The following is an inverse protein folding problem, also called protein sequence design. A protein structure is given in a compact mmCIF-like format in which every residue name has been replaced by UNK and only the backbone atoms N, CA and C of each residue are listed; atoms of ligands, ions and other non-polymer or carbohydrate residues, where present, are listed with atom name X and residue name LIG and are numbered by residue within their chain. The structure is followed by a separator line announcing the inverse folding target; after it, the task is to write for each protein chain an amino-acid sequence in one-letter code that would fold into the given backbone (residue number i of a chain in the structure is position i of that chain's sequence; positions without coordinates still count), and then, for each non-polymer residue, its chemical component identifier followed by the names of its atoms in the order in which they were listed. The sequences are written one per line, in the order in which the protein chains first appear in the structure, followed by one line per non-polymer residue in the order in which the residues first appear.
data_IF_421820965812
#
_entry.id   IF_421820965812
#
_cell.length_a   1.000
_cell.length_b   1.000
_cell.length_c   1.000
_cell.angle_alpha   90.00
_cell.angle_beta   90.00
_cell.angle_gamma   90.00
#
_symmetry.space_group_name_H-M   'P 1'
#
loop_
_entity.id
_entity.type
_entity.pdbx_description
1 polymer ?
#
# COMPACT_ATOMS: atom_id res chain seq x y z
N UNK A 1 20.82 16.26 0.41
CA UNK A 1 20.30 15.96 -0.77
C UNK A 1 20.77 15.03 -2.05
N UNK A 2 22.25 15.69 -2.63
CA UNK A 2 22.81 15.31 -3.81
C UNK A 2 23.93 14.17 -3.30
N UNK A 3 24.75 14.07 -1.59
CA UNK A 3 25.09 12.91 -1.57
C UNK A 3 23.86 11.39 -1.68
N UNK A 4 22.64 11.61 -1.13
CA UNK A 4 21.58 10.93 -1.31
C UNK A 4 21.45 10.31 -2.40
N UNK A 5 21.47 11.37 -3.47
CA UNK A 5 21.21 11.17 -5.18
C UNK A 5 22.03 10.22 -6.05
N UNK A 6 23.45 10.56 -5.26
CA UNK A 6 24.93 10.15 -5.85
C UNK A 6 24.18 8.12 -5.76
N UNK A 7 24.78 8.20 -4.04
CA UNK A 7 24.54 6.67 -3.73
C UNK A 7 22.84 6.04 -4.33
N UNK A 8 22.03 6.85 -4.89
CA UNK A 8 20.87 6.16 -5.36
C UNK A 8 21.26 5.90 -6.71
N UNK A 9 22.40 6.42 -7.28
CA UNK A 9 22.68 6.28 -9.01
C UNK A 9 23.61 5.25 -8.74
N UNK A 10 24.38 5.17 -7.67
CA UNK A 10 25.37 4.08 -8.09
C UNK A 10 25.04 2.70 -7.56
N UNK A 11 23.98 2.68 -6.63
CA UNK A 11 23.22 1.42 -6.45
C UNK A 11 22.39 1.06 -8.01
N UNK A 12 21.49 1.94 -8.55
CA UNK A 12 20.80 1.66 -9.55
C UNK A 12 22.02 0.66 -10.88
N UNK A 13 23.33 1.57 -10.94
CA UNK A 13 24.38 1.02 -11.59
C UNK A 13 24.93 -0.58 -11.30
N UNK A 14 24.75 -0.79 -9.83
CA UNK A 14 24.92 -1.63 -9.43
C UNK A 14 24.18 -3.14 -9.67
N UNK A 15 22.39 -2.46 -9.33
CA UNK A 15 21.30 -3.63 -9.62
C UNK A 15 21.66 -3.71 -11.43
N UNK A 16 21.98 -2.69 -12.39
CA UNK A 16 22.33 -3.19 -13.46
C UNK A 16 23.22 -3.97 -14.34
N UNK A 17 24.43 -4.06 -13.19
CA UNK A 17 25.53 -5.00 -13.27
C UNK A 17 25.03 -6.51 -12.82
N UNK A 18 24.16 -6.69 -11.44
CA UNK A 18 23.75 -7.92 -10.63
C UNK A 18 22.97 -8.48 -11.67
N UNK A 19 21.93 -7.64 -12.19
CA UNK A 19 20.92 -8.05 -13.37
C UNK A 19 21.73 -8.81 -14.77
N UNK A 20 22.72 -8.82 -14.73
CA UNK A 20 23.47 -9.39 -15.79
C UNK A 20 24.32 -10.61 -15.76
N UNK A 21 24.52 -10.69 -14.35
CA UNK A 21 24.80 -12.06 -13.50
C UNK A 21 24.47 -13.21 -13.86
N UNK A 22 24.95 -14.47 -14.43
CA UNK A 22 24.21 -15.48 -14.78
C UNK A 22 23.85 -16.17 -13.44
N UNK A 23 24.51 -15.97 -12.19
CA UNK A 23 23.96 -16.67 -10.87
C UNK A 23 22.84 -15.87 -9.95
N UNK A 24 22.97 -14.48 -10.84
CA UNK A 24 21.46 -14.00 -10.24
C UNK A 24 19.93 -14.19 -11.41
N UNK A 25 20.09 -13.87 -12.35
CA UNK A 25 19.67 -15.18 -13.58
C UNK A 25 19.01 -16.25 -13.47
N UNK A 26 19.88 -17.13 -12.94
CA UNK A 26 19.33 -18.29 -12.05
C UNK A 26 18.51 -18.52 -11.14
N UNK A 27 18.64 -16.90 -10.39
CA UNK A 27 17.88 -17.19 -8.86
C UNK A 27 16.73 -16.40 -9.05
N UNK A 28 15.53 -17.09 -9.00
CA UNK A 28 14.27 -16.55 -9.90
C UNK A 28 14.09 -15.63 -8.36
N UNK A 29 14.63 -15.58 -7.10
CA UNK A 29 13.77 -14.45 -6.30
C UNK A 29 15.13 -13.18 -5.82
N UNK A 30 16.59 -14.01 -6.10
CA UNK A 30 17.09 -12.32 -6.90
C UNK A 30 16.92 -11.54 -7.72
N UNK A 31 16.40 -12.61 -8.86
CA UNK A 31 16.17 -11.49 -9.85
C UNK A 31 14.59 -10.82 -9.57
N UNK A 32 14.11 -11.02 -9.46
CA UNK A 32 12.70 -10.37 -9.25
C UNK A 32 13.12 -9.63 -8.05
N UNK A 33 13.86 -9.33 -6.95
CA UNK A 33 14.17 -8.38 -6.03
C UNK A 33 14.73 -7.25 -6.30
N UNK A 34 16.20 -7.78 -7.59
CA UNK A 34 16.84 -6.61 -7.88
C UNK A 34 16.22 -5.95 -9.25
N UNK A 35 15.32 -6.65 -9.87
CA UNK A 35 14.85 -5.86 -10.88
C UNK A 35 13.39 -5.28 -10.58
N UNK A 36 12.90 -5.23 -9.34
CA UNK A 36 11.64 -4.28 -8.80
C UNK A 36 12.65 -3.15 -7.99
N UNK A 37 13.60 -3.72 -7.13
CA UNK A 37 14.50 -2.48 -6.68
C UNK A 37 14.72 -1.49 -7.70
N UNK A 38 15.33 -1.96 -8.92
CA UNK A 38 15.40 -1.11 -10.19
C UNK A 38 14.54 -0.25 -10.74
N UNK A 39 13.54 -0.79 -11.04
CA UNK A 39 11.96 -0.42 -11.32
C UNK A 39 12.01 1.03 -10.60
N UNK A 40 12.32 0.78 -8.78
CA UNK A 40 11.73 2.12 -8.36
C UNK A 40 12.80 3.01 -8.30
N UNK A 41 14.06 2.93 -8.46
CA UNK A 41 14.99 3.94 -8.61
C UNK A 41 15.01 4.20 -10.22
N UNK A 42 14.49 3.73 -11.10
CA UNK A 42 14.97 4.32 -12.19
C UNK A 42 13.95 5.59 -12.61
N UNK A 43 13.54 6.11 -12.29
CA UNK A 43 12.62 7.65 -12.12
C UNK A 43 13.39 8.47 -11.59
N UNK A 44 14.23 8.27 -10.24
CA UNK A 44 14.84 9.22 -9.97
C UNK A 44 16.23 9.46 -10.23
N UNK A 45 16.87 8.50 -10.69
CA UNK A 45 17.91 8.37 -11.18
C UNK A 45 18.03 8.86 -12.66
N UNK A 46 17.13 9.02 -13.56
CA UNK A 46 16.72 9.70 -15.04
C UNK A 46 16.71 11.19 -14.65
N UNK A 47 15.60 11.49 -13.17
CA UNK A 47 15.26 12.99 -13.21
C UNK A 47 17.19 13.65 -12.75
N UNK A 48 17.88 12.62 -11.72
CA UNK A 48 19.08 13.20 -11.27
C UNK A 48 20.47 13.12 -12.43
N UNK A 49 19.95 12.42 -13.65
CA UNK A 49 20.96 12.58 -14.91
C UNK A 49 20.54 14.01 -15.81
N UNK A 50 19.21 14.43 -15.60
CA UNK A 50 18.85 15.60 -16.21
C UNK A 50 19.28 16.76 -15.20
N UNK A 51 19.11 16.75 -14.33
CA UNK A 51 19.83 17.45 -13.41
C UNK A 51 21.01 17.83 -13.48
N UNK A 52 21.85 16.77 -13.56
CA UNK A 52 23.70 16.85 -13.71
C UNK A 52 23.78 17.85 -15.06
N UNK A 53 22.93 17.22 -16.37
CA UNK A 53 23.06 18.10 -17.57
C UNK A 53 22.67 19.09 -17.58
N UNK A 54 21.56 19.91 -16.99
CA UNK A 54 21.15 20.98 -16.70
C UNK A 54 22.29 21.82 -15.79
N UNK A 55 22.70 21.47 -14.95
CA UNK A 55 23.69 22.07 -13.79
C UNK A 55 24.79 22.29 -14.66
N UNK A 56 25.48 21.31 -15.75
CA UNK A 56 26.78 21.23 -16.68
C UNK A 56 26.31 22.12 -17.75
N UNK A 57 24.59 22.39 -18.43
CA UNK A 57 24.76 23.26 -19.44
C UNK A 57 24.65 25.07 -18.76
N UNK A 58 24.18 24.77 -17.12
CA UNK A 58 24.51 26.25 -16.84
C UNK A 58 25.69 26.80 -16.73
N UNK A 59 26.31 26.14 -16.00
CA UNK A 59 28.24 26.23 -15.56
C UNK A 59 28.80 27.11 -17.18
N UNK A 60 28.44 26.16 -18.06
CA UNK A 60 28.64 26.58 -19.42
C UNK A 60 28.48 27.63 -20.06
N UNK A 61 27.29 27.93 -19.65
CA UNK A 61 26.29 29.33 -19.98
C UNK A 61 26.97 30.25 -19.44
N UNK A 62 27.35 30.44 -18.22
CA UNK A 62 27.71 30.97 -17.28
C UNK A 62 29.26 31.69 -17.27
N UNK A 63 29.99 30.67 -17.78
CA UNK A 63 31.89 30.62 -18.20
C UNK A 63 31.67 31.46 -19.45
N UNK A 64 30.72 31.34 -20.67
CA UNK A 64 30.47 31.92 -21.97
C UNK A 64 30.20 33.52 -21.49
N UNK A 65 29.50 33.40 -20.65
CA UNK A 65 28.83 35.49 -20.44
C UNK A 65 30.19 35.78 -19.98
N UNK A 66 31.50 35.01 -19.39
CA UNK A 66 32.36 36.37 -18.61
C UNK A 66 33.37 36.13 -19.77
N UNK A 67 33.87 35.38 -20.79
CA UNK A 67 34.47 35.12 -21.64
C UNK A 67 33.95 35.97 -22.72
N UNK A 68 32.55 36.61 -23.00
CA UNK A 68 32.09 37.01 -24.51
C UNK A 68 32.19 38.52 -24.21
N UNK A 69 32.53 39.17 -25.60
CA UNK A 69 32.67 40.75 -25.56
C UNK A 69 31.75 41.31 -26.17
N UNK A 70 30.89 40.83 -27.23
CA UNK A 70 29.68 40.81 -27.97
C UNK A 70 28.42 40.82 -27.15
N UNK A 71 27.84 42.71 -27.14
CA UNK A 71 26.79 42.79 -26.17
C UNK A 71 25.26 41.63 -26.40
N UNK A 72 25.17 41.39 -27.86
CA UNK A 72 23.97 40.78 -28.31
C UNK A 72 24.14 39.10 -27.74
N UNK A 73 25.60 39.05 -28.08
CA UNK A 73 25.68 37.27 -27.40
C UNK A 73 25.72 37.50 -26.15
N UNK A 74 26.21 38.41 -25.05
CA UNK A 74 25.38 38.61 -23.76
C UNK A 74 24.43 38.57 -23.48
N UNK A 75 23.48 38.84 -23.83
CA UNK A 75 22.13 39.28 -23.89
C UNK A 75 21.33 38.16 -24.28
N UNK A 76 22.14 36.70 -25.03
CA UNK A 76 21.28 35.37 -25.25
C UNK A 76 22.01 34.72 -24.58
N UNK A 77 23.24 34.64 -23.61
CA UNK A 77 23.95 33.82 -23.03
C UNK A 77 22.51 34.25 -21.41
N UNK A 78 22.46 35.32 -21.32
CA UNK A 78 21.87 35.75 -19.79
C UNK A 78 20.49 35.14 -20.32
N UNK A 79 19.96 35.14 -20.91
CA UNK A 79 18.45 34.57 -21.58
C UNK A 79 18.72 33.19 -21.45
N UNK A 80 19.48 32.28 -21.80
CA UNK A 80 20.28 30.75 -21.36
C UNK A 80 19.92 30.12 -20.14
N UNK A 81 20.85 31.42 -18.93
CA UNK A 81 20.83 31.45 -18.13
C UNK A 81 19.62 31.28 -17.33
N UNK A 82 18.87 32.37 -17.73
CA UNK A 82 17.70 32.45 -16.95
C UNK A 82 16.63 31.12 -16.90
N UNK A 83 16.65 30.74 -18.31
CA UNK A 83 16.05 29.54 -18.69
C UNK A 83 16.45 28.50 -18.03
N UNK A 84 17.89 27.97 -17.84
CA UNK A 84 18.43 26.51 -17.47
C UNK A 84 18.21 26.76 -15.75
N UNK A 85 18.17 27.91 -15.28
CA UNK A 85 18.07 28.27 -13.71
C UNK A 85 16.91 27.86 -13.40
N UNK A 86 15.65 27.98 -13.93
CA UNK A 86 14.39 28.05 -13.63
C UNK A 86 14.19 25.98 -14.38
N UNK A 87 14.85 25.83 -15.24
CA UNK A 87 14.66 24.44 -15.31
C UNK A 87 15.05 23.45 -14.34
N UNK A 88 16.69 23.98 -13.88
CA UNK A 88 17.70 23.45 -12.46
C UNK A 88 16.08 23.28 -11.56
N UNK A 89 15.72 24.73 -11.03
CA UNK A 89 15.16 24.69 -9.72
C UNK A 89 13.38 23.67 -9.73
N UNK A 90 13.01 23.99 -10.59
CA UNK A 90 11.90 22.76 -11.22
C UNK A 90 12.18 21.31 -11.54
N UNK A 91 13.56 20.59 -11.47
CA UNK A 91 14.50 19.68 -11.56
C UNK A 91 14.58 19.54 -9.99
N UNK A 92 15.17 20.47 -9.18
CA UNK A 92 15.33 20.33 -7.69
C UNK A 92 14.09 19.92 -7.02
N UNK A 93 13.14 20.66 -7.39
CA UNK A 93 11.71 20.30 -6.64
C UNK A 93 11.28 18.94 -7.13
N UNK A 94 11.71 18.38 -8.26
CA UNK A 94 11.10 17.35 -8.29
C UNK A 94 11.35 16.21 -7.73
N UNK A 95 12.99 16.51 -7.93
CA UNK A 95 13.64 15.19 -7.04
C UNK A 95 13.91 15.23 -5.18
N UNK A 96 13.39 16.37 -4.65
CA UNK A 96 12.62 16.50 -3.82
C UNK A 96 11.56 15.51 -3.45
N UNK A 97 10.63 15.37 -4.28
CA UNK A 97 9.24 15.00 -4.38
C UNK A 97 9.87 13.21 -4.40
N UNK A 98 10.45 13.17 -5.62
CA UNK A 98 10.89 11.88 -6.00
C UNK A 98 11.87 10.94 -4.36
N UNK A 99 12.43 11.54 -3.50
CA UNK A 99 12.72 11.42 -2.68
C UNK A 99 12.43 11.05 -1.23
N UNK A 100 11.06 11.64 -1.34
CA UNK A 100 10.34 11.08 -0.36
C UNK A 100 10.05 9.91 -0.20
N UNK A 101 9.77 9.29 0.95
CA UNK A 101 9.67 7.95 1.61
C UNK A 101 8.60 7.06 0.53
N UNK A 102 8.28 6.39 -0.23
CA UNK A 102 6.53 5.54 -0.83
C UNK A 102 6.45 4.78 0.20
N UNK A 103 5.35 4.90 -0.19
CA UNK A 103 4.74 3.68 0.74
C UNK A 103 4.65 2.11 0.24
N UNK A 104 5.19 1.52 0.52
CA UNK A 104 5.66 -0.26 -0.13
C UNK A 104 4.23 -0.98 -0.58
N UNK A 105 3.12 -0.37 -0.09
CA UNK A 105 1.89 -1.16 -0.64
C UNK A 105 1.10 -0.09 -1.64
N UNK A 106 2.38 0.82 -2.14
CA UNK A 106 1.29 2.06 -3.23
C UNK A 106 1.05 0.96 -4.52
N UNK A 107 1.51 0.63 -5.24
CA UNK A 107 1.37 -0.87 -6.20
C UNK A 107 0.45 -1.74 -6.13
N UNK A 108 0.33 -2.20 -4.88
CA UNK A 108 -0.50 -3.08 -4.66
C UNK A 108 -2.01 -2.89 -4.93
N UNK A 109 -2.97 -4.01 -5.41
CA UNK A 109 -4.02 -4.39 -5.59
C UNK A 109 -4.92 -3.45 -4.19
N UNK A 110 -6.22 -3.51 -4.15
CA UNK A 110 -6.80 -3.74 -2.85
C UNK A 110 -8.31 -4.03 -2.40
N UNK A 111 -8.49 -4.34 -1.51
CA UNK A 111 -9.62 -4.50 -0.91
C UNK A 111 -10.09 -3.52 -0.81
N UNK A 112 -11.77 -3.21 -1.08
CA UNK A 112 -12.70 -2.43 -0.30
C UNK A 112 -13.49 -2.84 0.44
N UNK A 113 -13.92 -2.23 1.01
CA UNK A 113 -15.01 -2.99 2.23
C UNK A 113 -16.19 -1.42 2.26
N UNK A 114 -17.06 -1.54 1.80
CA UNK A 114 -17.54 -0.73 2.11
C UNK A 114 -19.27 -0.95 2.56
N UNK A 115 -19.49 -0.17 4.09
CA UNK A 115 -20.50 -0.67 4.73
C UNK A 115 -21.18 0.61 5.32
N UNK A 116 -22.91 0.07 5.34
CA UNK A 116 -23.65 1.48 5.81
C UNK A 116 -23.28 1.48 7.50
N UNK A 117 -23.36 2.50 8.12
CA UNK A 117 -23.03 2.85 9.36
C UNK A 117 -24.02 3.42 10.08
N UNK A 118 -24.34 4.66 10.54
CA UNK A 118 -25.77 5.23 11.06
C UNK A 118 -26.65 5.84 9.44
N UNK A 119 -28.13 5.47 10.13
CA UNK A 119 -29.05 5.83 9.20
C UNK A 119 -29.97 4.49 8.24
N UNK A 120 -29.76 3.61 9.23
CA UNK A 120 -30.51 2.20 8.47
C UNK A 120 -30.46 2.12 7.09
N UNK A 121 -31.59 1.91 6.18
CA UNK A 121 -31.70 1.64 4.76
C UNK A 121 -30.92 2.52 4.46
N UNK A 122 -31.38 3.97 4.59
CA UNK A 122 -30.80 5.02 3.99
C UNK A 122 -28.96 4.96 3.75
N UNK A 123 -28.21 4.38 4.91
CA UNK A 123 -27.04 4.15 4.85
C UNK A 123 -27.25 3.02 4.03
N UNK A 124 -27.42 2.02 3.99
CA UNK A 124 -27.37 0.71 2.86
C UNK A 124 -27.32 1.05 1.56
N UNK A 125 -28.02 2.01 1.15
CA UNK A 125 -28.39 2.98 -0.10
C UNK A 125 -26.90 3.27 -0.30
N UNK A 126 -26.95 4.39 0.67
CA UNK A 126 -25.90 4.98 0.26
C UNK A 126 -24.34 4.47 0.08
N UNK A 127 -24.26 3.58 0.88
CA UNK A 127 -23.22 2.06 0.48
C UNK A 127 -22.88 1.81 -0.85
N UNK A 128 -24.05 1.53 -1.41
CA UNK A 128 -24.25 0.94 -2.71
C UNK A 128 -24.13 2.31 -4.01
N UNK A 129 -24.09 3.44 -3.09
CA UNK A 129 -23.46 4.98 -4.21
C UNK A 129 -22.56 4.69 -4.26
N UNK A 130 -21.69 4.92 -2.95
CA UNK A 130 -20.73 4.84 -2.94
C UNK A 130 -19.96 3.51 -3.62
N UNK A 131 -20.45 2.36 -3.64
CA UNK A 131 -19.42 1.16 -4.85
C UNK A 131 -20.05 1.46 -6.01
N UNK A 132 -20.83 1.82 -6.68
CA UNK A 132 -21.03 2.44 -8.12
C UNK A 132 -20.36 3.54 -8.13
N UNK A 133 -19.48 4.78 -6.93
CA UNK A 133 -18.52 5.43 -7.43
C UNK A 133 -17.29 5.16 -7.70
N UNK A 134 -16.82 3.97 -7.00
CA UNK A 134 -15.42 3.38 -6.66
C UNK A 134 -15.77 2.75 -7.99
N UNK A 135 -16.66 1.88 -8.51
CA UNK A 135 -16.85 1.17 -9.75
C UNK A 135 -16.58 2.28 -10.90
N UNK A 136 -17.19 3.20 -11.09
CA UNK A 136 -17.00 4.06 -12.18
C UNK A 136 -15.85 4.84 -12.36
N UNK A 137 -15.28 4.86 -11.23
CA UNK A 137 -13.82 5.52 -11.09
C UNK A 137 -12.70 4.61 -11.34
N UNK A 138 -12.74 3.12 -10.96
CA UNK A 138 -12.04 2.57 -11.34
C UNK A 138 -11.99 1.72 -12.67
N UNK A 139 -12.88 2.02 -13.00
CA UNK A 139 -13.27 1.68 -15.00
C UNK A 139 -12.65 2.52 -15.35
N UNK A 140 -12.73 4.14 -15.07
CA UNK A 140 -12.09 5.44 -15.61
C UNK A 140 -10.45 5.64 -15.70
N UNK A 141 -9.68 4.78 -14.47
CA UNK A 141 -8.50 4.27 -14.19
C UNK A 141 -7.96 2.97 -15.54
N UNK A 142 -9.29 1.90 -15.80
CA UNK A 142 -9.00 0.87 -16.25
C UNK A 142 -8.59 -0.45 -15.65
N UNK A 143 -8.86 -0.25 -14.36
CA UNK A 143 -8.79 -1.13 -13.30
C UNK A 143 -9.64 -2.15 -13.37
N UNK A 144 -9.80 -3.44 -13.05
CA UNK A 144 -10.89 -4.24 -13.25
C UNK A 144 -11.30 -4.53 -11.43
N UNK A 145 -12.90 -4.59 -11.15
CA UNK A 145 -13.41 -4.92 -10.05
C UNK A 145 -13.62 -6.42 -10.06
N UNK A 146 -13.41 -7.39 -8.83
CA UNK A 146 -14.12 -8.08 -8.75
C UNK A 146 -14.59 -7.62 -7.25
N UNK A 147 -16.66 -8.53 -7.45
CA UNK A 147 -16.76 -8.33 -5.83
C UNK A 147 -16.42 -9.68 -5.10
N UNK A 148 -16.21 -9.97 -4.26
CA UNK A 148 -15.95 -10.85 -3.37
C UNK A 148 -17.06 -11.74 -2.21
N UNK A 149 -17.77 -10.41 -1.73
CA UNK A 149 -18.78 -10.58 -1.18
C UNK A 149 -19.89 -9.26 -1.18
N UNK A 150 -21.09 -9.26 -1.14
CA UNK A 150 -21.94 -9.10 -1.10
C UNK A 150 -23.63 -8.88 0.27
N UNK A 151 -24.03 -8.24 1.23
CA UNK A 151 -25.03 -8.56 1.66
C UNK A 151 -25.67 -7.73 1.34
N UNK A 152 -26.96 -7.65 0.42
CA UNK A 152 -28.01 -6.47 -0.18
C UNK A 152 -28.97 -6.37 1.07
N UNK A 153 -29.77 -5.21 1.24
CA UNK A 153 -30.92 -4.92 1.95
C UNK A 153 -32.40 -5.66 0.77
N UNK A 154 -33.30 -5.41 1.63
CA UNK A 154 -34.92 -5.53 0.88
C UNK A 154 -35.00 -4.41 0.12
N UNK A 155 -34.45 -3.04 0.33
CA UNK A 155 -34.72 -1.99 -0.25
C UNK A 155 -33.12 -1.51 -1.31
N UNK A 156 -32.56 -2.33 -1.97
CA UNK A 156 -31.91 -2.39 -3.49
C UNK A 156 -30.13 -1.68 -2.73
N UNK A 157 -29.96 -2.19 -1.78
CA UNK A 157 -28.70 -1.16 -0.76
C UNK A 157 -27.84 -2.55 -0.87
N UNK A 158 -26.48 -1.85 0.55
CA UNK A 158 -25.42 -2.67 0.71
C UNK A 158 -25.61 -2.51 2.24
N UNK A 159 -25.50 -3.66 2.90
CA UNK A 159 -25.41 -3.43 4.03
C UNK A 159 -23.93 -3.65 4.87
N UNK A 160 -23.27 -4.36 3.72
CA UNK A 160 -21.57 -4.38 3.59
C UNK A 160 -21.42 -4.62 1.99
N UNK A 161 -20.44 -4.21 1.60
CA UNK A 161 -20.15 -4.93 0.11
C UNK A 161 -18.08 -5.25 0.27
N UNK A 162 -17.70 -5.72 -0.38
CA UNK A 162 -16.09 -6.53 -0.31
C UNK A 162 -15.88 -6.12 -1.69
N UNK A 163 -15.18 -5.74 -2.84
CA UNK A 163 -14.39 -6.21 -3.18
C UNK A 163 -13.13 -5.64 -3.74
N UNK A 164 -12.67 -6.49 -5.11
CA UNK A 164 -11.21 -6.05 -5.46
C UNK A 164 -10.63 -5.13 -6.16
N UNK A 165 -10.57 -4.21 -6.21
CA UNK A 165 -9.99 -3.36 -7.62
C UNK A 165 -8.61 -3.78 -7.88
N UNK A 166 -8.69 -4.11 -9.05
CA UNK A 166 -7.30 -4.92 -9.10
C UNK A 166 -6.53 -3.88 -10.66
N UNK A 167 -5.80 -3.30 -10.35
CA UNK A 167 -4.72 -2.25 -10.77
C UNK A 167 -3.35 -1.59 -10.61
N UNK A 168 -2.69 -1.04 -11.33
CA UNK A 168 -1.36 -0.90 -11.06
C UNK A 168 -1.02 0.37 -10.38
N UNK A 169 -0.92 0.70 -8.65
CA UNK A 169 -1.01 1.84 -8.42
C UNK A 169 -2.56 2.29 -7.45
N UNK A 170 -3.88 0.81 -7.74
CA UNK A 170 -4.50 1.20 -6.82
C UNK A 170 -4.69 1.86 -5.93
N UNK A 171 -4.13 1.34 -5.01
CA UNK A 171 -3.50 1.87 -3.57
C UNK A 171 -3.46 3.17 -3.13
N UNK A 172 -2.38 3.55 -3.65
CA UNK A 172 -1.80 4.64 -3.96
C UNK A 172 -2.64 5.93 -4.11
N UNK A 173 -4.02 5.84 -4.87
CA UNK A 173 -5.51 6.55 -5.09
C UNK A 173 -6.49 6.58 -3.91
N UNK A 174 -6.68 5.49 -4.05
CA UNK A 174 -7.88 5.03 -3.13
C UNK A 174 -7.32 4.75 -1.30
N UNK A 175 -6.10 5.06 -1.41
CA UNK A 175 -5.62 4.62 0.12
C UNK A 175 -6.29 6.54 1.03
N UNK A 176 -6.46 7.30 0.63
CA UNK A 176 -7.52 7.94 0.65
C UNK A 176 -9.00 8.17 1.15
N UNK A 177 -9.55 7.05 1.36
CA UNK A 177 -10.93 7.00 0.88
C UNK A 177 -11.08 6.27 2.20
N UNK A 178 -10.09 6.12 2.71
CA UNK A 178 -10.23 5.42 4.03
C UNK A 178 -11.54 6.39 4.79
N UNK A 179 -12.17 5.83 5.85
CA UNK A 179 -12.88 6.55 6.88
C UNK A 179 -14.68 6.61 6.57
N UNK A 180 -15.36 7.39 7.10
CA UNK A 180 -16.47 7.55 7.05
C UNK A 180 -16.77 8.77 6.90
N UNK A 181 -18.01 8.30 5.83
CA UNK A 181 -18.39 9.39 4.76
C UNK A 181 -19.65 9.83 5.07
N UNK A 182 -20.03 10.75 4.78
CA UNK A 182 -21.35 11.25 5.40
C UNK A 182 -22.55 11.66 4.12
N UNK A 183 -23.59 11.42 4.22
CA UNK A 183 -24.58 11.75 3.38
C UNK A 183 -25.72 12.72 3.44
N UNK A 184 -25.90 13.88 2.91
CA UNK A 184 -27.33 14.83 3.32
C UNK A 184 -28.31 14.74 2.15
N UNK A 185 -29.42 14.08 2.17
CA UNK A 185 -30.37 14.36 1.64
C UNK A 185 -31.91 13.63 1.88
N UNK A 186 -32.57 13.74 1.07
CA UNK A 186 -34.03 12.94 1.50
C UNK A 186 -34.10 12.03 1.18
N UNK A 187 -33.99 11.08 2.28
CA UNK A 187 -34.12 9.68 1.80
C UNK A 187 -35.53 9.22 0.90
N UNK A 188 -35.46 8.13 0.22
CA UNK A 188 -36.05 7.34 -0.49
C UNK A 188 -37.27 6.58 0.15
N UNK A 189 -37.02 6.37 1.49
CA UNK A 189 -38.22 5.78 2.22
C UNK A 189 -38.48 7.29 2.89
N UNK A 190 -38.37 8.50 3.01
CA UNK A 190 -38.56 9.70 3.61
C UNK A 190 -40.34 10.42 2.87
N UNK A 191 -40.96 10.29 3.60
CA UNK A 191 -42.64 10.80 2.98
C UNK A 191 -42.69 12.08 3.40
N UNK A 192 -42.41 12.77 4.02
CA UNK A 192 -42.33 14.01 4.46
C UNK A 192 -41.22 15.11 4.08
N UNK A 193 -40.42 14.82 3.38
CA UNK A 193 -39.35 15.58 2.31
C UNK A 193 -37.95 16.31 3.40
N UNK A 194 -38.45 15.80 4.37
CA UNK A 194 -36.99 15.98 5.30
C UNK A 194 -35.89 15.49 5.21
N UNK A 195 -34.39 15.95 5.05
CA UNK A 195 -33.46 16.32 4.62
C UNK A 195 -32.52 15.08 5.77
N UNK A 196 -32.20 13.96 5.90
CA UNK A 196 -31.64 12.93 6.87
C UNK A 196 -30.46 13.32 6.79
N UNK A 197 -29.06 12.72 7.78
CA UNK A 197 -27.61 12.16 7.59
C UNK A 197 -27.48 10.82 8.08
N UNK A 198 -26.78 10.41 7.31
CA UNK A 198 -26.61 9.19 7.24
C UNK A 198 -25.11 9.03 7.28
N UNK A 199 -24.52 7.87 7.32
CA UNK A 199 -23.14 7.56 7.02
C UNK A 199 -22.92 6.14 7.01
N UNK A 200 -21.77 5.92 5.54
CA UNK A 200 -20.93 4.48 5.38
C UNK A 200 -19.49 4.51 5.46
N UNK A 201 -19.15 3.60 6.36
CA UNK A 201 -17.53 3.54 5.77
C UNK A 201 -17.36 3.24 5.01
N UNK A 202 -16.05 3.21 4.27
CA UNK A 202 -15.11 2.58 3.50
C UNK A 202 -13.69 2.44 4.43
N UNK A 203 -13.12 0.89 4.37
CA UNK A 203 -12.21 0.50 4.22
C UNK A 203 -11.36 -0.17 3.20
N UNK A 204 -10.74 0.88 3.28
CA UNK A 204 -9.06 0.59 2.11
C UNK A 204 -8.13 -0.04 2.64
N UNK A 205 -7.75 -1.53 2.12
CA UNK A 205 -6.62 -2.62 2.60
C UNK A 205 -6.01 -3.11 1.46
N UNK A 206 -4.64 -2.82 1.58
CA UNK A 206 -3.62 -3.30 0.59
C UNK A 206 -3.88 -4.82 0.13
N UNK A 207 -4.11 -5.70 -1.06
CA UNK A 207 -3.66 -7.16 -0.82
C UNK A 207 -2.79 -7.58 -0.48
N UNK A 208 -2.62 -8.57 0.50
CA UNK A 208 -2.32 -9.21 1.80
C UNK A 208 -1.32 -10.15 0.50
N UNK A 209 0.33 -9.88 0.75
CA UNK A 209 1.11 -10.83 0.39
C UNK A 209 1.10 -12.14 0.83
N UNK A 210 1.10 -12.87 0.49
CA UNK A 210 1.24 -14.66 1.22
C UNK A 210 2.13 -15.08 2.24
N UNK A 211 1.58 -15.63 3.33
CA UNK A 211 2.71 -15.64 4.13
C UNK A 211 3.97 -16.38 3.90
N UNK A 212 5.06 -16.45 3.35
CA UNK A 212 5.94 -17.49 3.07
C UNK A 212 6.99 -17.36 4.45
N UNK A 213 7.15 -18.94 4.93
CA UNK A 213 7.58 -19.47 5.92
C UNK A 213 9.03 -19.81 5.64
N UNK A 214 9.58 -19.19 6.15
CA UNK A 214 10.72 -20.30 5.89
C UNK A 214 11.50 -20.31 7.53
N UNK A 215 11.57 -21.94 7.22
CA UNK A 215 12.26 -22.36 8.53
C UNK A 215 13.38 -22.77 8.57
N UNK A 216 14.34 -22.43 9.43
CA UNK A 216 15.87 -22.67 9.48
C UNK A 216 16.11 -24.16 10.13
N UNK A 217 16.83 -25.09 10.08
CA UNK A 217 16.71 -26.01 10.57
C UNK A 217 17.79 -25.97 11.76
N UNK A 218 18.70 -25.06 11.37
CA UNK A 218 19.49 -24.22 12.57
C UNK A 218 18.59 -23.88 14.02
N UNK A 219 17.40 -23.55 14.41
CA UNK A 219 16.44 -22.24 14.93
C UNK A 219 15.75 -23.82 15.45
N UNK A 220 15.99 -25.30 15.39
CA UNK A 220 15.21 -26.00 15.50
C UNK A 220 15.81 -26.75 16.47
N UNK A 221 15.46 -26.93 18.04
CA UNK A 221 16.31 -28.05 18.58
C UNK A 221 15.43 -29.45 18.58
N UNK A 222 16.49 -30.12 18.92
CA UNK A 222 15.53 -31.72 18.81
C UNK A 222 16.22 -32.53 20.26
N UNK A 223 15.40 -32.92 20.98
CA UNK A 223 15.77 -33.76 22.37
C UNK A 223 15.18 -35.03 21.69
N UNK A 224 15.40 -35.99 22.05
CA UNK A 224 15.01 -38.03 21.74
C UNK A 224 15.22 -37.80 23.22
N UNK A 225 14.01 -39.04 23.78
CA UNK A 225 13.71 -39.34 24.87
C UNK A 225 13.05 -41.15 24.82
N UNK A 226 12.43 -41.83 26.02
CA UNK A 226 11.94 -43.05 25.68
C UNK A 226 10.54 -42.59 25.88
N UNK A 227 10.08 -43.39 25.10
CA UNK A 227 8.60 -43.18 24.95
C UNK A 227 7.89 -43.23 26.13
N UNK A 228 7.09 -42.90 26.75
CA UNK A 228 5.76 -43.21 27.73
C UNK A 228 4.89 -44.03 27.04
N UNK A 229 4.32 -44.86 27.89
CA UNK A 229 2.77 -45.83 28.08
C UNK A 229 3.32 -47.16 28.31
N UNK A 230 2.41 -48.04 27.83
CA UNK A 230 1.91 -48.96 28.47
C UNK A 230 3.01 -50.24 26.91
N UNK A 231 4.46 -51.06 27.36
CA UNK A 231 5.58 -51.80 26.54
C UNK A 231 6.20 -52.16 27.22
N UNK A 232 6.85 -53.30 26.68
CA UNK A 232 7.88 -54.12 27.30
C UNK A 232 9.12 -53.20 26.62
N UNK A 233 10.49 -53.96 27.15
CA UNK A 233 12.02 -53.25 26.77
C UNK A 233 12.49 -52.23 25.79
N UNK A 234 11.94 -52.54 24.90
CA UNK A 234 11.83 -51.94 24.11
C UNK A 234 11.03 -50.22 23.69
N UNK A 235 10.09 -50.32 24.49
CA UNK A 235 9.78 -48.96 25.00
C UNK A 235 9.85 -48.03 25.74
N UNK A 236 10.59 -48.83 27.18
CA UNK A 236 11.36 -48.25 27.87
C UNK A 236 13.03 -47.92 27.63
N UNK A 237 13.37 -48.49 27.15
CA UNK A 237 14.75 -48.28 26.56
C UNK A 237 15.65 -47.69 25.64
N UNK A 238 14.48 -47.75 24.47
CA UNK A 238 15.10 -46.83 23.12
C UNK A 238 14.28 -45.74 23.26
N UNK A 239 14.72 -44.74 23.21
CA UNK A 239 15.49 -43.53 22.50
C UNK A 239 14.64 -42.61 21.51
N UNK A 240 13.35 -43.51 21.10
CA UNK A 240 12.71 -43.59 20.11
C UNK A 240 11.15 -42.05 19.80
N UNK A 241 10.47 -41.66 20.82
CA UNK A 241 9.94 -40.50 21.18
C UNK A 241 11.18 -39.33 20.63
N UNK A 242 10.61 -38.18 19.76
CA UNK A 242 10.88 -36.76 19.36
C UNK A 242 10.44 -35.45 19.97
N UNK A 243 11.10 -34.54 20.76
CA UNK A 243 10.76 -33.12 20.42
C UNK A 243 11.48 -32.32 20.31
N UNK A 244 10.24 -31.61 19.38
CA UNK A 244 10.64 -30.15 18.37
C UNK A 244 10.83 -28.74 19.36
N UNK A 245 11.82 -28.54 19.05
CA UNK A 245 11.48 -26.53 19.98
C UNK A 245 11.93 -25.97 18.61
N UNK A 246 11.02 -25.17 18.78
CA UNK A 246 11.41 -24.13 17.47
C UNK A 246 11.82 -22.51 18.56
N UNK A 247 13.13 -22.41 18.43
CA UNK A 247 13.68 -21.46 19.48
C UNK A 247 13.03 -19.67 19.40
N UNK A 248 13.09 -19.39 17.90
CA UNK A 248 12.39 -18.32 17.47
C UNK A 248 10.99 -17.74 18.39
N UNK A 249 10.04 -19.24 18.11
CA UNK A 249 8.73 -18.93 18.14
C UNK A 249 8.20 -19.82 19.96
N UNK A 250 9.36 -20.30 20.40
CA UNK A 250 8.93 -21.28 21.75
C UNK A 250 7.79 -22.02 21.08
N UNK A 251 7.28 -22.81 20.10
CA UNK A 251 6.33 -23.69 19.63
C UNK A 251 7.51 -25.18 19.99
N UNK A 252 6.51 -26.19 20.64
CA UNK A 252 7.19 -27.12 21.01
C UNK A 252 6.50 -28.70 19.88
N UNK A 253 6.90 -29.43 19.73
CA UNK A 253 5.90 -30.49 19.34
C UNK A 253 6.26 -31.69 19.61
N UNK A 254 6.01 -32.63 20.17
CA UNK A 254 6.25 -34.32 20.40
C UNK A 254 5.96 -35.05 19.28
N UNK A 255 6.29 -35.93 19.35
CA UNK A 255 6.02 -37.44 18.58
C UNK A 255 6.61 -39.04 19.44
N UNK A 256 5.60 -39.72 19.35
CA UNK A 256 6.12 -40.77 19.69
C UNK A 256 5.03 -41.79 19.00
N UNK A 257 4.86 -42.09 18.40
CA UNK A 257 3.64 -42.78 17.92
C UNK A 257 4.29 -43.63 17.08
N UNK A 258 5.84 -43.53 16.64
CA UNK A 258 6.10 -44.68 15.51
C UNK A 258 7.49 -45.29 16.53
N UNK A 259 7.79 -46.46 16.49
CA UNK A 259 9.04 -47.31 17.16
C UNK A 259 10.44 -46.55 16.11
N UNK A 260 10.58 -45.84 15.25
CA UNK A 260 11.42 -45.36 14.61
C UNK A 260 11.48 -43.99 15.30
N UNK A 261 12.80 -43.09 15.70
CA UNK A 261 13.08 -41.99 16.19
C UNK A 261 13.27 -41.30 14.58
N UNK A 262 13.43 -41.45 13.35
CA UNK A 262 13.39 -40.89 12.33
C UNK A 262 12.18 -40.88 11.73
N UNK A 263 11.51 -41.32 11.69
CA UNK A 263 9.74 -41.54 11.48
C UNK A 263 9.07 -40.01 12.40
N UNK A 264 9.60 -40.33 13.68
CA UNK A 264 9.23 -39.63 14.43
C UNK A 264 9.67 -38.27 14.18
N UNK A 265 10.70 -37.90 14.15
CA UNK A 265 10.92 -37.19 13.92
C UNK A 265 10.48 -36.05 12.47
N UNK A 266 10.49 -36.76 11.57
CA UNK A 266 9.25 -36.21 10.33
C UNK A 266 7.99 -35.99 10.25
N UNK A 267 7.21 -36.57 11.33
CA UNK A 267 6.07 -36.18 11.36
C UNK A 267 6.09 -34.87 12.42
N UNK A 268 6.82 -35.10 13.83
CA UNK A 268 7.01 -33.63 14.46
C UNK A 268 7.63 -32.56 13.64
N UNK A 269 8.17 -32.81 12.30
CA UNK A 269 8.62 -31.44 12.10
C UNK A 269 7.49 -30.90 10.60
N UNK A 270 6.63 -32.32 9.96
CA UNK A 270 5.48 -31.54 9.57
C UNK A 270 4.83 -31.05 10.49
N UNK A 271 4.33 -31.09 11.66
CA UNK A 271 3.38 -30.27 12.64
C UNK A 271 4.16 -29.13 13.07
N UNK A 272 5.24 -29.24 13.40
CA UNK A 272 6.21 -27.72 13.53
C UNK A 272 5.69 -26.83 12.79
N UNK A 273 5.85 -27.19 10.99
CA UNK A 273 5.88 -26.52 10.18
C UNK A 273 4.41 -25.81 10.25
N UNK A 274 3.20 -26.77 10.40
CA UNK A 274 2.04 -26.59 10.26
C UNK A 274 1.54 -25.55 11.27
N UNK A 275 2.19 -25.49 12.56
CA UNK A 275 2.16 -24.45 13.62
C UNK A 275 2.21 -23.54 13.52
N UNK A 276 3.60 -23.21 13.08
CA UNK A 276 4.73 -22.39 13.39
C UNK A 276 3.78 -20.90 11.72
N UNK A 277 3.51 -21.73 10.29
CA UNK A 277 2.55 -21.30 9.58
C UNK A 277 1.30 -20.76 9.90
N UNK A 278 0.75 -21.48 11.14
CA UNK A 278 -0.84 -21.10 11.54
C UNK A 278 -0.38 -19.88 12.33
N UNK A 279 0.76 -19.92 13.12
CA UNK A 279 0.80 -18.70 13.94
C UNK A 279 1.44 -17.54 13.18
N UNK A 280 1.74 -17.87 12.17
CA UNK A 280 2.05 -16.43 11.17
C UNK A 280 0.98 -15.48 10.14
N UNK A 281 0.24 -16.92 10.47
CA UNK A 281 -1.03 -16.17 9.35
C UNK A 281 -2.31 -15.45 10.46
N UNK A 282 -2.21 -16.25 11.56
CA UNK A 282 -2.62 -14.99 12.50
C UNK A 282 -2.24 -14.28 12.69
N UNK A 283 -0.59 -13.97 12.88
CA UNK A 283 0.08 -12.52 12.94
C UNK A 283 -0.68 -11.76 11.78
N UNK A 284 -0.51 -12.35 10.88
CA UNK A 284 -0.86 -11.47 9.37
C UNK A 284 -2.12 -10.56 9.67
N UNK A 285 -3.19 -11.99 9.67
CA UNK A 285 -4.09 -11.41 10.12
C UNK A 285 -4.79 -10.41 11.10
N UNK A 286 -4.03 -10.55 12.46
CA UNK A 286 -4.23 -9.31 13.06
C UNK A 286 -3.89 -8.15 13.14
N UNK A 287 -2.98 -8.17 12.27
CA UNK A 287 -2.38 -7.02 11.48
C UNK A 287 -3.30 -6.27 10.65
N UNK A 288 -3.91 -7.28 9.47
CA UNK A 288 -4.84 -6.78 9.07
C UNK A 288 -6.50 -5.87 9.48
N UNK A 289 -6.85 -6.93 10.52
CA UNK A 289 -8.06 -6.72 11.39
C UNK A 289 -7.72 -5.18 12.31
N UNK A 290 -6.58 -4.83 12.60
CA UNK A 290 -6.42 -3.66 13.42
C UNK A 290 -6.09 -2.59 11.77
N UNK A 291 -5.44 -2.91 11.15
CA UNK A 291 -5.50 -1.35 9.91
C UNK A 291 -7.02 -1.26 9.85
N UNK A 292 -7.65 -2.60 9.59
CA UNK A 292 -9.45 -2.07 9.07
C UNK A 292 -9.81 -1.73 10.32
N UNK A 293 -9.74 -1.58 11.30
CA UNK A 293 -10.78 -1.45 12.70
C UNK A 293 -9.85 0.23 12.34
N UNK A 294 -8.85 0.38 12.63
CA UNK A 294 -8.08 1.87 12.56
C UNK A 294 -8.91 2.61 11.12
N UNK A 295 -8.47 1.91 9.85
CA UNK A 295 -9.27 2.86 8.96
C UNK A 295 -10.94 3.23 9.08
N UNK A 296 -11.65 2.22 9.60
CA UNK A 296 -13.08 2.26 9.56
C UNK A 296 -13.49 3.78 10.62
N UNK A 297 -12.68 3.42 11.47
CA UNK A 297 -13.49 4.15 13.08
C UNK A 297 -14.55 3.40 13.65
N UNK A 298 -15.37 4.95 14.32
CA UNK A 298 -16.65 4.10 15.19
C UNK A 298 -18.13 4.17 14.21
N UNK A 299 -17.77 5.13 12.84
CA UNK A 299 -18.85 5.41 11.73
C UNK A 299 -19.88 5.71 12.09
N UNK A 300 -19.68 6.70 13.93
CA UNK A 300 -20.67 7.66 14.09
C UNK A 300 -20.77 8.90 13.12
N UNK A 301 -22.16 9.63 12.81
CA UNK A 301 -22.48 11.12 12.09
C UNK A 301 -21.38 12.20 12.68
N UNK A 302 -20.97 11.50 13.41
CA UNK A 302 -19.72 13.38 13.38
C UNK A 302 -18.17 12.49 12.73
N UNK A 303 -18.12 11.69 13.24
CA UNK A 303 -16.81 11.31 12.20
C UNK A 303 -16.77 11.57 10.61
N UNK A 304 -16.41 12.17 10.28
CA UNK A 304 -16.06 12.23 8.81
C UNK A 304 -15.28 12.99 7.91
N UNK A 305 -14.78 12.17 6.90
CA UNK A 305 -13.81 12.37 6.07
C UNK A 305 -14.47 13.36 5.27
N UNK A 306 -15.32 13.14 4.74
CA UNK A 306 -16.51 13.54 3.62
C UNK A 306 -17.30 13.61 3.34
N UNK A 307 -18.21 14.71 2.87
CA UNK A 307 -19.79 15.21 3.31
C UNK A 307 -20.32 15.26 1.92
N UNK A 308 -21.25 14.48 1.57
CA UNK A 308 -21.92 14.87 0.30
C UNK A 308 -23.71 15.23 0.16
N UNK A 309 -23.13 16.78 0.13
CA UNK A 309 -24.85 17.58 -0.06
C UNK A 309 -25.32 17.07 -1.33
N UNK A 310 -26.45 16.54 -0.98
CA UNK A 310 -27.59 16.38 -2.33
C UNK A 310 -28.07 17.74 -3.01
N UNK A 311 -28.61 17.99 -1.40
CA UNK A 311 -29.57 19.29 -2.12
C UNK A 311 -28.83 20.80 -2.46
N UNK A 312 -27.56 20.99 -2.38
CA UNK A 312 -26.59 21.74 -2.38
C UNK A 312 -25.66 21.18 -3.34
N UNK A 313 -25.59 20.07 -3.97
CA UNK A 313 -24.76 19.73 -5.31
C UNK A 313 -23.81 19.82 -5.17
N UNK A 314 -23.18 19.86 -3.70
CA UNK A 314 -21.54 19.62 -3.51
C UNK A 314 -21.32 18.62 -2.94
N UNK A 315 -19.87 18.48 -2.87
CA UNK A 315 -18.73 17.25 -2.06
C UNK A 315 -17.67 18.46 -1.71
N UNK A 316 -17.73 17.96 0.16
CA UNK A 316 -16.66 18.51 1.00
C UNK A 316 -15.69 17.63 1.79
N UNK A 317 -14.75 17.75 1.13
CA UNK A 317 -13.29 16.94 2.17
C UNK A 317 -13.44 17.37 3.08
N UNK A 318 -13.37 17.27 4.19
CA UNK A 318 -12.96 17.76 5.84
C UNK A 318 -11.82 18.02 6.11
N UNK A 319 -10.92 17.30 5.28
CA UNK A 319 -9.05 16.96 5.79
C UNK A 319 -8.76 18.29 4.99
N UNK A 320 -9.05 18.96 3.80
CA UNK A 320 -8.55 19.77 3.14
C UNK A 320 -9.34 21.22 3.14
N UNK A 321 -10.18 20.63 3.35
CA UNK A 321 -11.51 22.10 3.41
C UNK A 321 -11.69 22.19 1.61
N UNK A 322 -11.26 21.20 1.08
CA UNK A 322 -12.05 21.10 -0.21
C UNK A 322 -13.18 21.15 -0.42
N UNK A 323 -13.87 21.97 -1.35
CA UNK A 323 -15.15 22.01 -1.60
C UNK A 323 -15.04 21.65 -3.49
N UNK A 324 -16.28 20.76 -3.75
CA UNK A 324 -16.44 20.66 -5.36
C UNK A 324 -18.32 21.01 -5.35
N UNK A 325 -18.38 21.50 -6.32
CA UNK A 325 -19.75 21.95 -6.39
C UNK A 325 -20.48 20.92 -7.70
N UNK A 326 -19.79 20.12 -8.13
CA UNK A 326 -20.31 19.14 -8.81
C UNK A 326 -20.42 18.05 -8.48
N UNK A 327 -21.33 17.56 -7.57
CA UNK A 327 -21.74 16.10 -6.85
C UNK A 327 -22.15 15.31 -7.80
N UNK A 328 -22.70 15.56 -8.83
CA UNK A 328 -23.16 14.54 -9.99
C UNK A 328 -21.87 14.05 -10.53
N UNK A 329 -20.95 14.52 -11.12
CA UNK A 329 -19.75 13.95 -11.46
C UNK A 329 -18.73 13.49 -10.58
N UNK A 330 -18.66 13.40 -9.38
CA UNK A 330 -18.32 12.86 -8.04
C UNK A 330 -18.87 11.49 -7.89
N UNK A 331 -20.10 12.15 -8.33
CA UNK A 331 -20.69 9.97 -7.97
C UNK A 331 -20.90 9.46 -9.22
N UNK A 332 -20.38 10.09 -10.36
CA UNK A 332 -19.84 9.41 -11.82
C UNK A 332 -18.61 8.94 -11.59
N UNK A 333 -17.86 8.96 -10.55
CA UNK A 333 -16.20 8.56 -10.44
C UNK A 333 -15.33 9.59 -10.54
N UNK A 334 -15.38 10.92 -10.78
CA UNK A 334 -14.55 11.50 -11.22
C UNK A 334 -13.78 12.36 -9.64
N UNK A 335 -12.76 11.27 -8.81
CA UNK A 335 -12.78 11.78 -7.79
C UNK A 335 -10.84 12.05 -7.88
N UNK A 336 -10.78 12.65 -8.99
CA UNK A 336 -9.32 12.94 -9.07
C UNK A 336 -8.86 13.98 -8.31
N UNK A 337 -9.67 15.35 -8.37
CA UNK A 337 -9.55 16.35 -7.66
C UNK A 337 -9.22 16.04 -6.79
N UNK A 338 -9.97 15.48 -5.75
CA UNK A 338 -9.67 15.71 -4.46
C UNK A 338 -8.54 14.12 -4.21
N UNK A 339 -8.59 13.73 -4.84
CA UNK A 339 -7.22 12.75 -5.01
C UNK A 339 -6.07 13.30 -5.02
N UNK A 340 -5.54 14.17 -5.82
CA UNK A 340 -4.62 15.18 -6.32
C UNK A 340 -4.52 15.94 -4.88
N UNK A 341 -5.52 16.43 -4.68
CA UNK A 341 -5.29 17.43 -3.33
C UNK A 341 -4.94 16.87 -2.18
N UNK A 342 -5.19 15.87 -1.61
CA UNK A 342 -4.84 15.05 -0.74
C UNK A 342 -3.55 14.24 -0.82
N UNK A 343 -3.11 13.58 -2.14
CA UNK A 343 -1.58 13.72 -2.21
C UNK A 343 -0.76 14.79 -1.86
N UNK A 344 -0.83 16.02 -2.46
CA UNK A 344 0.27 17.05 -2.76
C UNK A 344 -0.15 17.74 -0.78
N UNK A 345 -1.17 17.34 -0.13
CA UNK A 345 -1.01 17.43 1.36
C UNK A 345 -0.48 16.55 2.21
N UNK A 346 -0.02 15.55 1.91
CA UNK A 346 0.41 14.26 2.05
C UNK A 346 2.12 14.49 1.76
N UNK A 347 2.41 14.94 0.41
CA UNK A 347 3.71 15.32 0.32
C UNK A 347 4.10 16.14 0.77
N UNK A 348 3.45 17.45 1.34
CA UNK A 348 3.77 18.57 2.39
C UNK A 348 4.15 18.69 3.18
N UNK A 349 3.04 17.67 3.86
CA UNK A 349 3.56 17.58 5.16
C UNK A 349 4.99 16.27 4.98
N UNK A 350 5.28 15.47 4.64
CA UNK A 350 6.34 14.46 4.42
C UNK A 350 7.65 15.82 4.12
N UNK A 351 7.62 16.78 2.84
CA UNK A 351 8.62 17.52 3.01
C UNK A 351 8.97 18.19 4.11
N UNK A 352 7.61 18.90 4.88
CA UNK A 352 8.21 19.65 6.29
C UNK A 352 8.64 18.66 7.61
N UNK A 353 8.19 17.43 7.14
CA UNK A 353 9.12 16.61 8.55
C UNK A 353 10.21 16.33 7.97
N UNK A 354 10.81 16.08 6.76
CA UNK A 354 12.56 16.39 6.35
C UNK A 354 13.01 17.65 6.36
N UNK A 355 12.46 18.60 6.72
CA UNK A 355 13.22 19.92 6.58
C UNK A 355 13.34 20.23 8.20
N UNK A 356 12.62 19.68 8.84
CA UNK A 356 13.27 19.98 10.69
C UNK A 356 14.84 18.74 10.70
#
# INVERSE_FOLDING_TARGET
MLDRLQSLEDRYNKLNELLSDPEVINDTTKLREYSKEQSDLEEVVQAYGQYKEVTQQLDDAKEMLEDESDDEMKDMAKAEIEELTGEKEKLEERLRLLLLPKDPNDDKNVFMEVRGAAGGDEAALFAGDLYRMYAKYAEAQGWKIDVVEAHTTGVGGYKEIIFMVNGTGAYSKLKYENGAHRVQRVPETESGGRIHTSTATVAVLPEAEDVEVDINEKDIRVDTFASSGPGGQSVNTTMSAVRLTHEPTGIVVSCQDEKSQIKNKEKAMKVLRARIYDMYQKEAQAEIDENRKSAVGTGDRSERIRTYNFPQSRVTDHRIGLTIQKLDQVMEGKLDEFIDALLLEEQAKKLDEIGE
#
